data_IF_868566947601
#
_entry.id   IF_868566947601
#
_cell.length_a   1.000
_cell.length_b   1.000
_cell.length_c   1.000
_cell.angle_alpha   90.00
_cell.angle_beta   90.00
_cell.angle_gamma   90.00
#
_symmetry.space_group_name_H-M   'P 1'
#
loop_
_entity.id
_entity.type
_entity.pdbx_description
1 polymer ?
#
# COMPACT_ATOMS: atom_id res chain seq x y z
N UNK A 1 -6.71 5.42 11.25
CA UNK A 1 -8.30 4.94 10.28
C UNK A 1 -7.81 4.52 8.81
N UNK A 2 -7.53 3.34 8.51
CA UNK A 2 -6.93 3.08 7.20
C UNK A 2 -8.15 3.27 5.91
N UNK A 3 -7.58 3.96 5.33
CA UNK A 3 -8.30 4.11 4.11
C UNK A 3 -8.15 3.21 2.58
N UNK A 4 -7.26 2.38 2.95
CA UNK A 4 -6.68 1.40 1.92
C UNK A 4 -6.42 0.22 2.44
N UNK A 5 -6.45 -1.01 1.70
CA UNK A 5 -6.21 -2.13 2.20
C UNK A 5 -5.30 -2.64 0.48
N UNK A 6 -4.22 -3.51 1.06
CA UNK A 6 -3.66 -4.08 -0.02
C UNK A 6 -3.82 -5.61 -0.03
N UNK A 7 -4.56 -6.55 -1.25
CA UNK A 7 -4.50 -7.55 -0.98
C UNK A 7 -3.18 -8.57 -1.69
N UNK A 8 -2.38 -9.27 -0.89
CA UNK A 8 -1.00 -9.65 -1.02
C UNK A 8 -1.09 -11.02 -1.33
N UNK A 9 -1.43 -11.86 -2.13
CA UNK A 9 -1.33 -13.45 -2.01
C UNK A 9 -3.03 -13.40 -1.24
N UNK A 10 -3.21 -14.78 -0.29
CA UNK A 10 -4.30 -14.97 0.63
C UNK A 10 -4.42 -13.58 1.87
N UNK A 11 -3.09 -12.81 1.56
CA UNK A 11 -2.86 -12.11 2.72
C UNK A 11 -3.66 -10.51 2.88
N UNK A 12 -4.18 -9.87 3.77
CA UNK A 12 -4.60 -8.50 3.84
C UNK A 12 -3.85 -7.80 4.75
N UNK A 13 -3.72 -6.05 4.49
CA UNK A 13 -2.93 -5.27 5.00
C UNK A 13 -3.67 -4.02 4.89
N UNK A 14 -4.19 -3.68 5.98
CA UNK A 14 -4.70 -2.10 5.97
C UNK A 14 -3.72 -0.74 6.20
N UNK A 15 -3.89 0.05 5.44
CA UNK A 15 -2.82 0.85 5.57
C UNK A 15 -3.21 2.40 5.08
N UNK A 16 -2.31 3.28 5.03
CA UNK A 16 -2.83 4.41 5.10
C UNK A 16 -2.18 5.57 3.84
N UNK A 17 -3.51 5.76 2.78
CA UNK A 17 -3.15 6.40 1.74
C UNK A 17 -1.86 7.59 1.80
N UNK A 18 -2.54 8.45 2.03
CA UNK A 18 -1.43 9.73 2.89
C UNK A 18 -0.11 9.44 3.05
N UNK A 19 0.38 8.42 3.91
CA UNK A 19 1.52 7.99 4.47
C UNK A 19 2.46 7.52 3.05
N UNK A 20 1.83 6.85 2.61
CA UNK A 20 2.66 5.47 1.29
C UNK A 20 2.83 7.09 0.15
N UNK A 21 1.51 7.72 -0.16
CA UNK A 21 2.03 8.65 -1.35
C UNK A 21 3.33 9.60 -0.90
N UNK A 22 2.85 10.20 0.49
CA UNK A 22 4.44 10.70 1.23
C UNK A 22 5.56 10.01 0.76
N UNK A 23 5.79 8.92 1.24
CA UNK A 23 6.98 8.23 1.36
C UNK A 23 7.44 7.26 -0.29
N UNK A 24 6.45 7.03 -1.37
CA UNK A 24 6.78 6.66 -2.16
C UNK A 24 6.00 7.48 -3.63
N UNK A 25 7.02 8.01 -4.70
CA UNK A 25 5.98 8.35 -5.62
C UNK A 25 5.53 7.69 -6.81
N UNK A 26 5.54 6.29 -6.57
CA UNK A 26 4.62 5.48 -6.75
C UNK A 26 2.98 5.22 -6.44
N UNK A 27 3.06 5.12 -4.98
CA UNK A 27 1.67 4.99 -4.83
C UNK A 27 1.29 6.63 -5.15
N UNK A 28 2.11 7.77 -4.85
CA UNK A 28 1.14 9.10 -4.69
C UNK A 28 0.73 8.52 -6.25
N UNK A 29 1.32 8.45 -7.21
CA UNK A 29 0.65 8.45 -8.67
C UNK A 29 -0.39 7.93 -8.85
N UNK A 30 -0.46 6.52 -8.54
CA UNK A 30 -1.81 5.62 -8.22
C UNK A 30 -2.91 5.85 -7.53
N UNK A 31 -2.69 6.68 -6.55
CA UNK A 31 -3.56 7.40 -5.64
C UNK A 31 -4.24 8.49 -5.99
N UNK A 32 -3.20 9.53 -6.61
CA UNK A 32 -3.72 10.26 -7.54
C UNK A 32 -4.56 10.23 -8.59
N UNK A 33 -4.14 9.17 -9.70
CA UNK A 33 -4.73 8.88 -11.09
C UNK A 33 -5.89 8.59 -11.05
N UNK A 34 -7.24 8.64 -9.73
CA UNK A 34 -8.13 8.02 -10.03
C UNK A 34 -8.45 6.68 -10.22
N UNK A 35 -7.27 5.60 -10.16
CA UNK A 35 -7.73 4.26 -10.85
C UNK A 35 -8.16 3.46 -10.08
N UNK A 36 -9.13 2.56 -10.66
CA UNK A 36 -10.04 1.76 -9.83
C UNK A 36 -10.08 1.38 -8.13
N UNK A 37 -8.84 1.01 -8.18
CA UNK A 37 -8.06 0.59 -6.70
C UNK A 37 -7.88 1.91 -5.46
N UNK A 38 -7.89 2.83 -6.21
CA UNK A 38 -8.02 4.24 -4.98
C UNK A 38 -9.64 4.77 -4.90
N UNK A 39 -10.45 3.69 -6.01
CA UNK A 39 -11.85 3.88 -5.28
C UNK A 39 -12.36 3.24 -4.47
N UNK A 40 -11.99 1.92 -4.99
CA UNK A 40 -12.57 0.62 -3.82
C UNK A 40 -11.84 0.59 -2.95
N UNK A 41 -10.85 1.06 -2.80
CA UNK A 41 -9.85 0.91 -1.51
C UNK A 41 -8.96 0.21 -1.28
N UNK A 42 -8.53 -0.72 -1.87
CA UNK A 42 -8.44 -2.01 -2.35
C UNK A 42 -7.45 -1.86 -3.50
N UNK A 43 -5.95 -2.83 -2.95
CA UNK A 43 -5.12 -2.82 -4.29
C UNK A 43 -4.13 -3.78 -3.91
N UNK A 44 -4.49 -4.51 -5.27
CA UNK A 44 -4.14 -6.14 -5.00
C UNK A 44 -2.63 -6.05 -5.72
N UNK A 45 -1.33 -6.49 -5.09
CA UNK A 45 -0.05 -6.68 -5.32
C UNK A 45 0.29 -8.47 -5.68
N UNK A 46 0.65 -8.25 -6.73
CA UNK A 46 1.13 -9.44 -7.28
C UNK A 46 2.77 -9.75 -7.02
N UNK A 47 3.54 -8.54 -7.01
CA UNK A 47 4.91 -9.02 -7.63
C UNK A 47 5.71 -8.97 -6.17
N UNK A 48 4.34 -8.95 -4.94
CA UNK A 48 5.57 -9.25 -3.67
C UNK A 48 4.61 -10.18 -2.84
N UNK A 49 5.64 -11.04 -2.48
CA UNK A 49 4.86 -12.33 -1.08
C UNK A 49 4.39 -11.30 0.00
N UNK A 50 3.68 -11.52 0.96
CA UNK A 50 3.31 -11.20 1.90
C UNK A 50 4.20 -10.50 2.72
N UNK A 51 5.22 -11.54 3.61
CA UNK A 51 6.28 -11.21 4.50
C UNK A 51 7.29 -9.86 3.67
N UNK A 52 7.42 -9.85 2.70
CA UNK A 52 8.56 -8.80 1.89
C UNK A 52 7.84 -7.67 2.24
N UNK A 53 6.65 -7.76 1.45
CA UNK A 53 5.32 -6.60 1.65
C UNK A 53 5.10 -5.98 2.99
N UNK A 54 4.78 -6.85 4.28
CA UNK A 54 5.10 -6.56 5.51
C UNK A 54 6.04 -5.73 5.85
N UNK A 55 6.88 -6.20 5.48
CA UNK A 55 8.78 -5.77 5.90
C UNK A 55 8.92 -4.23 5.03
N UNK A 56 8.52 -4.09 4.15
CA UNK A 56 7.95 -2.87 3.34
C UNK A 56 7.36 -2.04 3.82
N UNK A 57 6.09 -2.66 4.11
CA UNK A 57 5.09 -1.21 5.02
C UNK A 57 5.90 -0.87 6.46
N UNK A 58 6.34 -2.11 7.04
CA UNK A 58 6.63 -1.60 8.11
C UNK A 58 8.29 -0.06 8.14
N UNK A 59 9.06 -0.73 7.12
CA UNK A 59 9.75 0.61 6.47
C UNK A 59 8.93 1.77 5.95
N UNK A 60 7.95 1.66 5.35
CA UNK A 60 7.36 2.84 4.82
C UNK A 60 6.80 3.59 6.37
N UNK A 61 6.20 3.15 7.33
CA UNK A 61 5.72 3.44 8.51
C UNK A 61 6.84 3.89 9.86
N UNK A 62 8.04 2.97 9.89
CA UNK A 62 9.12 3.74 10.62
C UNK A 62 10.35 4.45 10.24
N UNK A 63 10.50 4.17 8.86
CA UNK A 63 11.85 4.94 8.35
C UNK A 63 13.10 3.58 8.70
N UNK A 64 13.37 2.71 9.22
CA UNK A 64 13.53 1.34 9.82
C UNK A 64 13.33 -0.02 9.27
N UNK A 65 14.75 -0.37 8.35
CA UNK A 65 14.39 -2.19 7.90
C UNK A 65 14.82 -2.68 8.81
#
# INVERSE_FOLDING_TARGET
MTDVVFEVGDSTFPAHKFLLAARSRVFAAMFQANMIESLTGRVKIVDFDAETFEEFLRFVYTGQL
#
